data_IF_432132206224
#
_entry.id   IF_432132206224
#
_cell.length_a   1.000
_cell.length_b   1.000
_cell.length_c   1.000
_cell.angle_alpha   90.00
_cell.angle_beta   90.00
_cell.angle_gamma   90.00
#
_symmetry.space_group_name_H-M   'P 1'
#
loop_
_entity.id
_entity.type
_entity.pdbx_description
1 polymer ?
#
# COMPACT_ATOMS: atom_id res chain seq x y z
N UNK A 1 37.31 -28.19 -4.85
CA UNK A 1 35.60 -28.52 -5.23
C UNK A 1 35.30 -27.16 -5.77
N UNK A 2 34.91 -26.77 -6.42
CA UNK A 2 34.28 -25.45 -6.97
C UNK A 2 32.97 -25.03 -6.44
N UNK A 3 32.64 -24.92 -5.21
CA UNK A 3 31.07 -24.72 -4.69
C UNK A 3 30.71 -23.31 -5.30
N UNK A 4 29.59 -23.54 -6.31
CA UNK A 4 28.83 -22.50 -6.61
C UNK A 4 27.86 -22.20 -5.87
N UNK A 5 28.05 -20.70 -5.32
CA UNK A 5 26.85 -20.25 -4.18
C UNK A 5 25.83 -20.23 -5.01
N UNK A 6 24.74 -20.46 -4.81
CA UNK A 6 23.03 -20.46 -4.82
C UNK A 6 22.87 -19.06 -5.65
N UNK A 7 22.14 -18.50 -6.68
CA UNK A 7 21.62 -17.04 -7.24
C UNK A 7 21.20 -16.47 -5.42
N UNK A 8 21.13 -15.10 -5.16
CA UNK A 8 20.12 -14.30 -4.62
C UNK A 8 18.51 -14.88 -4.44
N UNK A 9 18.32 -15.09 -5.65
CA UNK A 9 16.62 -15.47 -5.78
C UNK A 9 16.23 -16.77 -5.62
N UNK A 10 17.37 -17.95 -5.63
CA UNK A 10 17.26 -18.81 -4.32
C UNK A 10 17.19 -18.98 -3.85
N UNK A 11 17.44 -17.49 -2.63
CA UNK A 11 18.04 -17.84 -1.32
C UNK A 11 16.32 -17.35 -0.93
N UNK A 12 15.63 -16.12 -1.55
CA UNK A 12 14.69 -15.72 -1.72
C UNK A 12 13.48 -16.62 -1.87
N UNK A 13 13.70 -17.36 -3.01
CA UNK A 13 12.94 -18.34 -2.12
C UNK A 13 12.61 -19.60 -1.48
N UNK A 14 13.55 -19.52 -0.81
CA UNK A 14 13.61 -20.50 0.95
C UNK A 14 13.00 -20.01 1.57
N UNK A 15 13.01 -18.62 1.76
CA UNK A 15 12.07 -17.44 2.16
C UNK A 15 10.64 -17.43 1.96
N UNK A 16 9.84 -18.45 2.60
CA UNK A 16 8.84 -18.35 2.16
C UNK A 16 7.31 -18.06 2.49
N UNK A 17 7.74 -16.97 3.44
CA UNK A 17 6.34 -15.50 3.65
C UNK A 17 7.00 -14.75 2.93
N UNK A 18 8.55 -13.96 2.93
CA UNK A 18 8.61 -13.20 2.07
C UNK A 18 8.40 -13.02 0.80
N UNK A 19 9.00 -14.55 -0.18
CA UNK A 19 8.25 -14.88 -1.48
C UNK A 19 6.55 -14.84 -1.55
N UNK A 20 6.24 -15.11 -0.89
CA UNK A 20 4.54 -15.08 -1.06
C UNK A 20 4.08 -13.52 -0.70
N UNK A 21 4.59 -12.70 -0.39
CA UNK A 21 4.10 -11.44 -0.74
C UNK A 21 4.55 -10.70 -1.25
N UNK A 22 3.71 -10.27 -1.96
CA UNK A 22 3.45 -9.59 -3.44
C UNK A 22 4.30 -8.51 -2.94
N UNK A 23 4.88 -7.79 -2.24
CA UNK A 23 5.78 -6.55 -2.06
C UNK A 23 7.00 -7.28 -0.91
N UNK A 24 7.04 -8.36 -0.91
CA UNK A 24 8.38 -8.61 -0.46
C UNK A 24 8.92 -8.71 0.65
N UNK A 25 7.65 -8.28 1.74
CA UNK A 25 8.25 -7.81 3.16
C UNK A 25 8.75 -8.53 3.84
N UNK A 26 10.25 -8.65 4.65
CA UNK A 26 10.67 -9.29 5.06
C UNK A 26 9.91 -10.49 6.68
N UNK A 27 9.09 -10.16 6.33
CA UNK A 27 8.01 -11.14 7.55
C UNK A 27 8.96 -11.46 8.51
N UNK A 28 9.72 -12.51 7.99
CA UNK A 28 10.40 -13.58 9.32
C UNK A 28 11.40 -12.26 10.12
N UNK A 29 12.03 -11.36 9.52
CA UNK A 29 13.09 -10.38 10.26
C UNK A 29 12.18 -9.48 11.57
N UNK A 30 10.68 -9.31 10.68
CA UNK A 30 9.48 -8.62 11.94
C UNK A 30 9.08 -9.01 12.65
N UNK A 31 9.17 -10.12 12.55
CA UNK A 31 8.72 -11.16 13.61
C UNK A 31 9.52 -11.87 14.43
N UNK A 32 10.79 -11.94 14.41
CA UNK A 32 11.61 -12.25 15.13
C UNK A 32 12.04 -10.62 15.91
N UNK A 33 12.15 -9.52 15.67
CA UNK A 33 12.31 -8.29 16.45
C UNK A 33 11.32 -8.24 17.33
N UNK A 34 9.96 -8.61 16.97
CA UNK A 34 8.39 -8.45 17.96
C UNK A 34 9.13 -9.73 19.21
N UNK A 35 9.70 -11.22 18.80
CA UNK A 35 9.87 -12.04 19.64
C UNK A 35 11.30 -11.38 20.53
N UNK A 36 12.24 -10.24 19.82
CA UNK A 36 13.11 -9.90 20.32
C UNK A 36 13.13 -8.71 21.96
N UNK A 37 11.58 -8.08 21.31
CA UNK A 37 11.23 -6.69 22.35
C UNK A 37 11.50 -5.71 21.69
N UNK A 38 12.15 -5.88 20.12
CA UNK A 38 12.10 -4.51 19.39
C UNK A 38 11.10 -4.10 18.42
N UNK A 39 10.35 -3.70 18.80
CA UNK A 39 8.59 -3.52 18.23
C UNK A 39 9.21 -2.19 17.38
N UNK A 40 9.42 -1.79 17.43
CA UNK A 40 10.32 -0.38 16.61
C UNK A 40 10.78 -0.42 15.33
N UNK A 41 11.92 -1.21 15.93
CA UNK A 41 12.54 -2.08 14.62
C UNK A 41 11.84 -2.86 13.67
N UNK A 42 10.61 -3.38 14.31
CA UNK A 42 9.65 -4.62 13.37
C UNK A 42 9.19 -3.63 12.56
N UNK A 43 8.22 -2.78 13.12
CA UNK A 43 7.79 -1.61 12.53
C UNK A 43 8.45 -1.30 11.17
N UNK A 44 9.50 -0.80 11.68
CA UNK A 44 10.29 -0.15 9.81
C UNK A 44 10.57 -0.95 9.05
N UNK A 45 10.60 -1.83 9.81
CA UNK A 45 10.70 -3.63 8.51
C UNK A 45 9.79 -3.59 7.79
N UNK A 46 8.37 -3.70 8.64
CA UNK A 46 7.18 -4.03 7.94
C UNK A 46 6.93 -3.16 7.42
N UNK A 47 7.15 -1.98 7.44
CA UNK A 47 6.27 -0.80 6.73
C UNK A 47 7.43 -0.25 5.54
N UNK A 48 8.81 -0.85 5.46
CA UNK A 48 10.10 -0.14 4.53
C UNK A 48 9.49 -0.30 3.01
N UNK A 49 9.10 -1.83 2.55
CA UNK A 49 8.46 -2.01 1.11
C UNK A 49 6.74 -1.82 1.17
N UNK A 50 6.45 -0.86 2.43
CA UNK A 50 4.86 -1.03 1.95
C UNK A 50 4.40 0.32 2.71
N UNK A 51 4.22 1.34 2.24
CA UNK A 51 3.42 2.56 2.75
C UNK A 51 2.20 2.52 3.51
N UNK A 52 1.20 1.11 3.05
CA UNK A 52 -0.28 1.31 3.84
C UNK A 52 0.38 0.16 4.50
N UNK A 53 0.99 0.01 5.40
CA UNK A 53 1.41 -0.98 6.21
C UNK A 53 0.34 -1.48 7.36
N UNK A 54 -0.39 -0.06 7.93
CA UNK A 54 -1.31 -0.23 8.76
C UNK A 54 -2.68 -0.72 8.00
N UNK A 55 -3.43 -0.50 7.05
CA UNK A 55 -3.97 -0.91 6.20
C UNK A 55 -3.60 -2.39 5.96
N UNK A 56 -2.56 -2.97 5.55
CA UNK A 56 -2.26 -4.17 5.34
C UNK A 56 -2.37 -5.21 6.71
N UNK A 57 -1.87 -4.50 7.80
CA UNK A 57 -2.51 -4.98 8.75
C UNK A 57 -3.57 -5.83 9.55
N UNK A 58 -4.85 -4.89 8.71
CA UNK A 58 -6.37 -5.21 8.89
C UNK A 58 -6.77 -6.15 8.11
N UNK A 59 -6.62 -5.85 6.34
CA UNK A 59 -7.03 -5.85 5.22
C UNK A 59 -6.65 -7.05 4.07
N UNK A 60 -5.07 -6.95 4.45
CA UNK A 60 -4.44 -8.28 3.55
C UNK A 60 -4.56 -9.58 3.47
N UNK A 61 -5.41 -10.41 2.63
CA UNK A 61 -5.25 -11.47 2.72
C UNK A 61 -4.37 -12.62 3.38
N UNK A 62 -3.01 -12.17 3.33
CA UNK A 62 -2.19 -12.82 4.09
C UNK A 62 -1.33 -13.81 3.57
N UNK A 63 -1.23 -13.70 1.95
CA UNK A 63 0.00 -15.36 1.65
C UNK A 63 0.79 -15.65 1.92
N UNK A 64 1.85 -14.46 3.02
CA UNK A 64 2.55 -15.27 3.65
C UNK A 64 2.55 -15.90 4.81
N UNK A 65 1.20 -15.88 5.59
CA UNK A 65 0.27 -17.09 5.82
C UNK A 65 0.73 -18.42 5.84
N UNK A 66 -0.25 -17.74 4.38
CA UNK A 66 -0.37 -19.71 3.60
C UNK A 66 0.58 -20.00 3.28
N UNK A 67 2.05 -19.35 3.00
CA UNK A 67 3.29 -19.90 2.68
C UNK A 67 4.21 -20.20 3.58
N UNK A 68 3.53 -20.39 5.06
CA UNK A 68 4.28 -20.00 6.01
C UNK A 68 4.99 -21.76 6.13
N UNK A 69 6.10 -21.70 6.01
CA UNK A 69 6.33 -23.47 6.36
C UNK A 69 5.86 -23.99 7.79
N UNK A 70 6.03 -23.16 8.54
CA UNK A 70 5.24 -24.05 10.35
C UNK A 70 4.03 -24.42 10.22
N UNK A 71 3.07 -24.05 8.76
CA UNK A 71 2.12 -25.01 8.99
C UNK A 71 1.89 -26.23 8.39
N UNK A 72 3.27 -26.70 8.21
CA UNK A 72 3.39 -27.94 8.01
C UNK A 72 3.93 -28.70 9.05
N UNK A 73 3.68 -27.84 10.14
CA UNK A 73 4.87 -28.96 11.77
C UNK A 73 2.78 -28.87 12.58
N UNK A 74 2.62 -27.63 12.52
CA UNK A 74 2.04 -26.98 13.53
C UNK A 74 0.78 -25.77 13.25
N UNK A 75 0.94 -24.97 13.12
CA UNK A 75 -0.12 -23.94 12.51
C UNK A 75 0.75 -22.71 11.83
N UNK A 76 0.38 -22.01 10.97
CA UNK A 76 0.98 -20.60 10.42
C UNK A 76 1.01 -19.80 11.69
N UNK A 77 2.16 -18.82 11.59
CA UNK A 77 2.48 -17.55 12.30
C UNK A 77 1.73 -16.76 11.79
N UNK A 78 0.67 -16.13 12.71
CA UNK A 78 -0.26 -15.04 12.59
C UNK A 78 0.68 -14.26 12.19
N UNK A 79 1.29 -14.12 10.98
CA UNK A 79 2.01 -12.84 10.33
C UNK A 79 1.30 -11.23 10.65
N UNK A 80 0.21 -11.36 10.01
CA UNK A 80 -0.65 -10.18 9.80
C UNK A 80 -1.54 -9.48 11.14
N UNK A 81 -1.52 -10.42 12.17
CA UNK A 81 -1.89 -9.71 13.03
C UNK A 81 -0.67 -9.30 14.03
N UNK A 82 0.50 -9.51 13.22
CA UNK A 82 1.75 -9.32 14.06
C UNK A 82 1.95 -7.74 13.35
N UNK A 83 1.89 -7.80 11.88
CA UNK A 83 1.75 -6.67 11.48
C UNK A 83 1.23 -5.34 12.03
N UNK A 84 -0.17 -5.65 12.32
CA UNK A 84 -1.03 -4.91 12.99
C UNK A 84 -1.06 -4.84 14.31
N UNK A 85 -0.26 -5.47 15.43
CA UNK A 85 0.64 -5.01 16.37
C UNK A 85 1.22 -3.89 16.67
N UNK A 86 2.38 -3.91 15.17
CA UNK A 86 3.44 -3.37 15.12
C UNK A 86 3.13 -1.83 14.74
N UNK A 87 2.17 -1.73 13.84
CA UNK A 87 1.54 -0.84 13.15
C UNK A 87 0.62 0.14 14.04
N UNK A 88 -0.04 -0.52 15.09
CA UNK A 88 -1.06 0.07 16.16
C UNK A 88 -0.46 1.08 16.99
N UNK A 89 0.83 0.20 17.03
CA UNK A 89 1.91 0.91 18.24
C UNK A 89 2.94 2.20 17.80
N UNK A 90 3.53 1.94 16.52
CA UNK A 90 4.84 3.01 15.83
C UNK A 90 3.77 3.62 15.15
N UNK A 91 3.10 2.83 14.13
CA UNK A 91 2.40 3.70 12.74
C UNK A 91 1.47 4.51 12.95
N UNK A 92 0.52 5.52 12.03
CA UNK A 92 -0.15 6.10 12.24
C UNK A 92 -1.46 6.16 13.09
N UNK A 93 -1.78 4.98 13.66
CA UNK A 93 -2.43 4.84 14.17
C UNK A 93 -1.90 4.60 16.27
N UNK A 94 -0.80 4.79 16.00
CA UNK A 94 -0.45 5.42 17.58
C UNK A 94 -0.76 6.51 18.25
N UNK A 95 -1.20 6.26 19.62
CA UNK A 95 -1.55 7.17 20.42
C UNK A 95 -0.41 7.45 21.59
N UNK A 96 0.89 7.08 21.18
CA UNK A 96 1.90 7.50 21.80
C UNK A 96 2.82 8.98 21.38
N UNK A 97 3.34 10.03 22.49
CA UNK A 97 3.40 10.82 21.97
C UNK A 97 5.15 10.71 20.80
N UNK A 98 5.75 10.27 21.38
CA UNK A 98 7.11 10.33 20.47
C UNK A 98 6.82 9.79 19.67
N UNK A 99 5.82 8.58 19.01
CA UNK A 99 5.41 8.04 17.42
C UNK A 99 4.88 9.17 16.70
N UNK A 100 3.92 10.01 16.80
CA UNK A 100 3.58 11.35 16.86
C UNK A 100 4.50 12.43 16.24
N UNK A 101 5.67 12.94 17.38
CA UNK A 101 6.38 13.63 16.22
C UNK A 101 7.25 12.76 15.88
N UNK A 102 7.59 11.67 15.87
CA UNK A 102 8.63 11.09 14.59
C UNK A 102 7.71 10.87 13.55
N UNK A 103 6.64 10.55 13.54
CA UNK A 103 5.48 10.97 12.38
C UNK A 103 5.41 11.76 11.26
N UNK A 104 5.53 13.16 12.43
CA UNK A 104 5.24 14.60 11.65
C UNK A 104 6.71 15.23 10.79
N UNK A 105 7.74 14.49 11.87
CA UNK A 105 9.21 14.59 11.30
C UNK A 105 9.85 13.57 10.49
N UNK A 106 8.50 13.64 9.45
CA UNK A 106 8.48 12.51 8.31
C UNK A 106 9.89 11.94 7.62
N UNK A 107 11.35 12.71 7.73
CA UNK A 107 12.49 12.17 7.30
C UNK A 107 12.75 10.95 7.99
N UNK A 108 12.61 11.12 9.19
CA UNK A 108 13.22 9.86 10.21
C UNK A 108 12.61 8.76 10.36
N UNK A 109 11.27 8.25 9.68
CA UNK A 109 11.15 7.10 9.46
C UNK A 109 11.35 6.53 7.80
N UNK A 110 11.58 7.73 6.99
CA UNK A 110 12.45 7.26 6.14
C UNK A 110 13.64 7.25 5.83
N UNK A 111 14.21 7.52 6.81
CA UNK A 111 15.93 7.26 6.88
C UNK A 111 16.03 5.70 7.08
N UNK A 112 15.40 4.78 6.81
CA UNK A 112 15.57 3.46 6.84
C UNK A 112 14.86 2.74 5.89
N UNK A 113 15.29 3.27 4.76
CA UNK A 113 14.63 3.23 3.30
C UNK A 113 15.50 2.20 3.15
N UNK A 114 13.92 1.16 2.31
CA UNK A 114 14.13 -0.27 2.11
C UNK A 114 13.42 0.03 0.34
N UNK A 115 14.37 0.66 -1.03
CA UNK A 115 13.75 0.36 -1.77
C UNK A 115 13.80 -0.48 -2.25
N UNK A 116 12.71 -1.95 -2.71
CA UNK A 116 12.35 -2.97 -3.40
C UNK A 116 13.43 -3.57 -4.46
N UNK A 117 14.35 -2.65 -4.76
CA UNK A 117 14.52 -2.65 -6.26
C UNK A 117 15.97 -2.79 -5.97
N UNK A 118 16.20 -2.32 -5.19
CA UNK A 118 17.92 -2.00 -4.54
C UNK A 118 18.21 -3.52 -4.75
N UNK A 119 19.26 -4.60 -4.73
CA UNK A 119 20.03 -6.01 -3.65
C UNK A 119 19.47 -5.61 -2.53
N UNK A 120 19.00 -6.39 -2.21
CA UNK A 120 19.00 -6.43 0.02
C UNK A 120 20.41 -7.07 -0.43
N UNK A 121 21.03 -6.42 0.08
CA UNK A 121 22.45 -6.43 1.10
C UNK A 121 21.91 -7.00 2.37
N UNK A 122 22.11 -8.48 2.83
CA UNK A 122 21.71 -8.57 3.49
C UNK A 122 22.55 -8.41 5.29
N UNK A 123 22.93 -7.75 4.89
CA UNK A 123 24.11 -7.73 6.30
C UNK A 123 24.72 -6.22 6.91
N UNK A 124 24.35 -5.04 5.94
CA UNK A 124 24.61 -4.23 6.36
C UNK A 124 23.83 -2.72 5.87
N UNK A 125 23.75 -2.04 7.18
CA UNK A 125 23.63 0.01 6.47
C UNK A 125 24.54 0.01 5.26
N UNK A 126 24.35 0.34 4.68
CA UNK A 126 25.02 0.19 3.62
C UNK A 126 25.04 1.63 3.66
N UNK A 127 25.68 2.60 3.71
CA UNK A 127 25.49 4.60 3.40
C UNK A 127 24.24 4.34 2.36
N UNK A 128 23.28 4.91 2.47
CA UNK A 128 22.84 4.91 1.33
C UNK A 128 23.58 5.95 0.19
N UNK A 129 23.35 5.71 -1.18
CA UNK A 129 23.72 6.13 -2.09
C UNK A 129 22.94 8.05 -2.23
N UNK A 130 23.46 8.82 -1.93
CA UNK A 130 22.60 9.91 -2.01
C UNK A 130 21.83 10.22 -3.08
N UNK A 131 20.67 9.87 -3.15
CA UNK A 131 19.75 9.98 -3.95
C UNK A 131 19.68 10.98 -4.57
N UNK A 132 20.06 11.44 -6.04
CA UNK A 132 20.09 13.10 -6.53
C UNK A 132 18.57 13.23 -6.59
N UNK A 133 18.37 14.69 -5.54
CA UNK A 133 16.70 15.51 -5.50
C UNK A 133 16.48 15.56 -7.01
N UNK A 134 16.00 14.98 -7.51
CA UNK A 134 15.45 15.38 -8.76
C UNK A 134 14.18 15.89 -9.43
N UNK A 135 13.69 16.97 -8.47
CA UNK A 135 12.17 17.68 -8.47
C UNK A 135 12.58 18.50 -9.51
N UNK A 136 13.36 18.75 -10.46
CA UNK A 136 13.22 19.09 -11.58
C UNK A 136 12.53 18.16 -12.56
N UNK A 137 12.17 17.09 -12.31
CA UNK A 137 11.53 16.35 -13.23
C UNK A 137 10.19 15.96 -12.38
N UNK A 138 9.44 16.14 -13.12
CA UNK A 138 7.96 15.97 -12.52
C UNK A 138 7.07 14.47 -13.89
N UNK A 139 6.43 13.87 -12.72
CA UNK A 139 6.14 12.61 -12.70
C UNK A 139 4.45 12.70 -12.50
N UNK A 140 3.47 12.43 -13.38
CA UNK A 140 2.23 12.48 -13.06
C UNK A 140 1.81 10.85 -12.60
N UNK A 141 1.05 10.63 -11.64
CA UNK A 141 0.19 9.60 -11.50
C UNK A 141 -1.42 9.53 -11.42
N UNK A 142 -1.71 8.51 -12.21
CA UNK A 142 -3.25 8.47 -12.34
C UNK A 142 -3.83 7.68 -11.49
N UNK A 143 -4.77 8.12 -10.74
CA UNK A 143 -5.25 7.22 -9.41
C UNK A 143 -4.68 7.28 -8.34
N UNK A 144 -5.72 7.74 -7.33
CA UNK A 144 -4.95 8.08 -6.05
C UNK A 144 -5.53 6.71 -5.07
N UNK A 145 -5.53 5.98 -5.41
CA UNK A 145 -5.65 3.84 -4.94
C UNK A 145 -4.83 3.54 -4.72
N UNK A 146 -4.32 2.44 -3.65
CA UNK A 146 -3.53 1.73 -3.48
C UNK A 146 -2.04 1.93 -4.29
N UNK A 147 -2.38 1.47 -5.52
CA UNK A 147 -1.50 1.60 -6.21
C UNK A 147 -0.75 2.81 -6.88
N UNK A 148 -1.44 3.65 -7.10
CA UNK A 148 -0.66 5.32 -7.64
C UNK A 148 -0.38 5.73 -6.30
N UNK A 149 -0.73 5.87 -5.28
CA UNK A 149 -0.39 6.13 -4.10
C UNK A 149 0.99 5.45 -3.45
N UNK A 150 1.23 4.17 -3.53
CA UNK A 150 2.86 3.48 -3.67
C UNK A 150 3.50 3.94 -4.62
N UNK A 151 3.21 4.33 -5.50
CA UNK A 151 4.35 4.77 -6.23
C UNK A 151 4.44 5.95 -6.69
N UNK A 152 3.76 6.72 -5.93
CA UNK A 152 3.87 8.70 -5.39
C UNK A 152 4.92 8.21 -4.72
N UNK A 153 4.66 7.79 -3.37
CA UNK A 153 5.33 7.20 -1.76
C UNK A 153 7.13 7.32 -2.86
N UNK A 154 7.28 5.71 -3.18
CA UNK A 154 8.34 5.31 -3.93
C UNK A 154 8.72 6.26 -4.68
N UNK A 155 8.48 7.10 -5.59
CA UNK A 155 9.01 8.24 -6.79
C UNK A 155 9.35 9.58 -5.95
N UNK A 156 8.36 9.64 -4.86
CA UNK A 156 8.65 11.08 -4.14
C UNK A 156 9.73 10.82 -3.16
N UNK A 157 10.26 9.67 -2.59
CA UNK A 157 11.15 9.01 -2.00
C UNK A 157 12.61 9.14 -2.97
N UNK A 158 12.30 9.23 -4.30
CA UNK A 158 13.33 8.71 -4.86
C UNK A 158 13.52 10.08 -5.40
N UNK A 159 13.28 11.32 -5.40
CA UNK A 159 13.51 12.76 -5.31
C UNK A 159 12.90 13.60 -6.44
N UNK A 160 11.70 12.60 -7.38
CA UNK A 160 10.58 13.42 -8.07
C UNK A 160 9.46 14.49 -7.45
N UNK A 161 9.53 15.34 -8.30
CA UNK A 161 8.38 15.65 -8.29
C UNK A 161 6.83 15.09 -8.92
N UNK A 162 6.19 14.52 -7.84
CA UNK A 162 5.27 13.72 -8.12
C UNK A 162 3.90 14.41 -8.09
N UNK A 163 2.90 14.64 -9.14
CA UNK A 163 1.52 14.92 -9.10
C UNK A 163 0.55 13.49 -9.33
N UNK A 164 -0.30 13.31 -8.23
CA UNK A 164 -1.25 12.58 -8.38
C UNK A 164 -2.29 13.12 -8.67
N UNK A 165 -3.60 12.43 -9.75
CA UNK A 165 -4.54 12.88 -10.39
C UNK A 165 -5.58 11.72 -9.72
N UNK A 166 -6.80 12.01 -9.38
CA UNK A 166 -7.75 11.12 -9.43
C UNK A 166 -8.91 12.05 -9.93
N UNK A 167 -10.26 11.31 -10.35
CA UNK A 167 -11.25 11.61 -10.70
C UNK A 167 -12.62 11.72 -9.90
N UNK A 168 -12.40 10.94 -8.49
CA UNK A 168 -12.91 11.05 -6.99
C UNK A 168 -12.79 11.65 -6.25
N UNK A 169 -13.76 12.70 -5.36
CA UNK A 169 -13.41 13.86 -4.64
C UNK A 169 -12.41 13.05 -3.30
N UNK A 170 -12.12 12.01 -3.17
CA UNK A 170 -11.56 11.46 -2.13
C UNK A 170 -10.49 10.59 -2.56
N UNK A 171 -9.37 10.33 -1.91
CA UNK A 171 -8.26 9.45 -2.36
C UNK A 171 -8.23 8.39 -1.56
N UNK A 172 -7.87 7.22 -2.06
CA UNK A 172 -7.99 6.08 -1.27
C UNK A 172 -8.54 4.77 -2.45
N UNK A 173 -9.19 4.91 -3.36
CA UNK A 173 -9.58 4.15 -4.06
C UNK A 173 -10.39 2.94 -3.44
N UNK A 174 -10.58 1.96 -3.99
CA UNK A 174 -11.07 0.90 -3.19
C UNK A 174 -10.89 0.12 -2.04
N UNK A 175 -9.95 0.90 -1.16
CA UNK A 175 -9.54 0.29 0.14
C UNK A 175 -10.89 1.48 0.98
N UNK A 176 -11.02 2.42 0.02
CA UNK A 176 -11.85 4.06 0.84
C UNK A 176 -13.30 3.27 -0.13
N UNK A 177 -13.79 3.31 -1.05
CA UNK A 177 -15.00 3.08 -1.83
C UNK A 177 -15.58 1.52 -1.39
N UNK A 178 -14.64 0.87 -1.46
CA UNK A 178 -14.91 -0.69 -1.60
C UNK A 178 -15.07 -1.46 -0.41
N UNK A 179 -14.26 -1.25 0.94
CA UNK A 179 -14.04 -1.71 1.55
C UNK A 179 -14.48 -0.94 2.94
N UNK A 180 -15.99 -1.90 3.33
CA UNK A 180 -16.71 -1.56 4.59
C UNK A 180 -15.70 -0.43 5.67
N UNK A 181 -16.48 0.51 6.46
CA UNK A 181 -15.45 1.08 7.57
C UNK A 181 -15.52 0.24 8.67
N UNK A 182 -16.07 -0.38 8.93
CA UNK A 182 -16.17 -1.08 9.91
C UNK A 182 -14.76 -2.27 9.99
N UNK A 183 -14.56 -2.45 8.69
CA UNK A 183 -13.57 -3.25 8.47
C UNK A 183 -12.06 -2.79 8.31
N UNK A 184 -12.09 -1.35 7.70
CA UNK A 184 -11.13 -0.48 7.48
C UNK A 184 -11.34 1.02 7.95
N UNK A 185 -10.91 1.96 9.29
CA UNK A 185 -11.38 3.21 9.46
C UNK A 185 -11.10 3.84 8.05
N UNK A 186 -11.92 4.92 7.98
CA UNK A 186 -11.57 6.05 7.17
C UNK A 186 -10.34 6.87 7.57
N UNK A 187 -10.22 7.30 8.61
CA UNK A 187 -9.42 7.97 9.80
C UNK A 187 -7.89 7.18 9.67
N UNK A 188 -7.84 6.11 9.32
CA UNK A 188 -6.18 5.20 9.10
C UNK A 188 -6.06 5.41 7.49
N UNK A 189 -6.97 5.46 6.85
CA UNK A 189 -6.54 5.64 5.55
C UNK A 189 -6.06 7.07 5.23
N UNK A 190 -6.92 7.99 5.57
CA UNK A 190 -6.45 9.23 5.73
C UNK A 190 -5.13 9.46 6.12
N UNK A 191 -4.77 8.96 7.49
CA UNK A 191 -3.37 9.10 8.11
C UNK A 191 -2.76 8.40 7.27
N UNK A 192 -2.44 7.33 6.08
CA UNK A 192 -1.54 7.16 5.95
C UNK A 192 -1.58 7.28 4.35
N UNK A 193 -2.17 8.30 3.80
CA UNK A 193 -2.48 9.03 3.03
C UNK A 193 -1.36 10.68 3.12
N UNK A 194 -1.85 11.05 4.35
CA UNK A 194 -0.99 12.14 4.41
C UNK A 194 0.50 12.28 5.27
N UNK A 195 0.88 10.86 5.48
CA UNK A 195 2.22 10.61 5.09
C UNK A 195 2.85 10.44 4.13
N UNK A 196 2.17 9.98 2.96
CA UNK A 196 2.96 9.65 1.41
C UNK A 196 2.68 11.68 1.11
N UNK A 197 1.71 12.18 1.25
CA UNK A 197 1.67 13.51 0.76
C UNK A 197 2.67 14.55 1.62
N UNK A 198 3.27 14.43 2.81
CA UNK A 198 3.87 14.83 3.60
C UNK A 198 5.50 14.86 2.83
N UNK A 199 5.14 13.69 2.23
CA UNK A 199 6.89 13.71 1.26
C UNK A 199 6.56 14.79 0.02
N UNK A 200 5.67 15.63 -0.08
CA UNK A 200 5.97 16.74 -1.06
C UNK A 200 4.81 16.34 -2.21
N UNK A 201 4.36 15.55 -2.54
CA UNK A 201 3.40 14.19 -3.24
C UNK A 201 2.56 15.64 -3.54
N UNK A 202 1.67 15.95 -4.84
CA UNK A 202 0.37 17.00 -5.24
C UNK A 202 -0.33 16.38 -5.08
N UNK A 203 -1.47 16.30 -4.58
CA UNK A 203 -2.97 15.71 -5.35
C UNK A 203 -4.19 16.70 -5.44
N UNK A 204 -4.29 16.15 -6.49
CA UNK A 204 -5.58 16.56 -7.36
C UNK A 204 -6.51 15.86 -7.37
N UNK A 205 -8.00 15.76 -6.86
CA UNK A 205 -9.10 15.31 -7.03
C UNK A 205 -9.87 16.03 -7.78
N UNK A 206 -10.86 15.02 -8.20
CA UNK A 206 -12.37 15.17 -9.09
C UNK A 206 -11.26 16.02 -10.38
N UNK A 207 -10.62 15.42 -10.67
CA UNK A 207 -9.72 15.72 -11.94
C UNK A 207 -9.85 13.87 -12.74
N UNK A 208 -10.54 14.02 -13.13
CA UNK A 208 -10.66 12.97 -14.46
C UNK A 208 -10.09 12.85 -15.93
N UNK A 209 -9.13 11.78 -16.11
CA UNK A 209 -8.73 11.69 -17.91
C UNK A 209 -10.35 12.00 -18.83
N UNK A 210 -10.46 12.75 -19.58
CA UNK A 210 -11.57 13.02 -20.79
C UNK A 210 -11.30 13.42 -21.78
N UNK A 211 -11.97 13.28 -23.39
CA UNK A 211 -11.38 13.75 -24.50
C UNK A 211 -11.05 15.24 -23.83
N UNK A 212 -11.18 16.26 -23.26
CA UNK A 212 -10.68 17.33 -22.57
C UNK A 212 -9.12 17.35 -21.98
N UNK A 213 -8.98 16.33 -21.06
CA UNK A 213 -7.75 16.22 -20.23
C UNK A 213 -7.45 14.85 -20.26
N UNK A 214 -6.69 14.67 -21.12
CA UNK A 214 -5.75 13.06 -21.51
C UNK A 214 -4.40 13.48 -21.50
N UNK A 215 -3.66 12.11 -21.79
CA UNK A 215 -2.08 12.11 -21.73
C UNK A 215 -1.38 13.14 -22.30
N UNK A 216 -1.85 13.67 -23.46
CA UNK A 216 -1.08 14.68 -24.35
C UNK A 216 -1.14 15.86 -23.24
N UNK A 217 -2.31 16.10 -22.89
CA UNK A 217 -2.21 17.33 -21.57
C UNK A 217 -1.60 17.43 -20.54
N UNK A 218 -1.28 16.14 -20.07
CA UNK A 218 -0.12 15.49 -18.82
C UNK A 218 1.23 16.10 -19.54
N UNK A 219 1.65 15.68 -20.73
CA UNK A 219 2.92 16.18 -21.46
C UNK A 219 2.85 17.48 -21.80
N UNK A 220 2.25 18.38 -22.33
CA UNK A 220 1.84 19.71 -22.43
C UNK A 220 1.74 20.55 -21.42
N UNK A 221 1.87 19.45 -20.21
CA UNK A 221 1.77 20.46 -18.49
C UNK A 221 3.25 20.64 -18.20
N UNK A 222 4.02 19.29 -18.79
CA UNK A 222 5.78 19.13 -18.29
C UNK A 222 5.67 17.80 -17.80
N UNK A 223 5.53 16.97 -17.21
CA UNK A 223 5.19 15.67 -16.85
C UNK A 223 5.89 14.54 -18.16
N UNK A 224 7.34 14.83 -17.41
CA UNK A 224 8.01 13.58 -17.92
C UNK A 224 7.44 12.18 -18.58
N UNK A 225 7.18 11.77 -17.19
CA UNK A 225 6.53 10.06 -17.15
C UNK A 225 4.89 10.34 -16.88
N UNK A 226 4.21 9.38 -17.46
CA UNK A 226 3.01 9.21 -16.33
C UNK A 226 2.85 7.80 -16.41
N UNK A 227 2.28 7.42 -14.95
CA UNK A 227 1.96 5.99 -14.21
C UNK A 227 0.53 6.17 -14.33
N UNK A 228 -0.26 5.05 -15.10
CA UNK A 228 -1.66 4.80 -15.15
C UNK A 228 -2.07 3.52 -13.98
N UNK A 229 -2.95 4.11 -13.25
CA UNK A 229 -3.24 2.91 -11.89
C UNK A 229 -4.53 3.51 -11.49
N UNK A 230 -5.72 3.67 -12.80
CA UNK A 230 -6.99 4.08 -12.64
C UNK A 230 -7.91 2.99 -12.01
N UNK A 231 -7.62 1.81 -11.92
CA UNK A 231 -8.00 0.63 -11.32
C UNK A 231 -9.15 -0.15 -12.04
N UNK A 232 -9.75 -0.86 -11.02
CA UNK A 232 -10.46 -1.59 -11.83
C UNK A 232 -12.23 -1.40 -10.77
N UNK A 233 -13.25 0.00 -10.77
CA UNK A 233 -14.25 0.20 -10.34
C UNK A 233 -15.66 -0.32 -10.50
N UNK A 234 -15.54 -1.23 -11.79
CA UNK A 234 -16.99 -1.74 -12.14
C UNK A 234 -16.61 -3.22 -12.28
N UNK A 235 -18.07 -3.84 -11.25
CA UNK A 235 -18.09 -5.46 -11.20
C UNK A 235 -18.07 -5.68 -12.85
N UNK A 236 -17.67 -7.22 -12.99
CA UNK A 236 -18.07 -7.84 -14.29
C UNK A 236 -19.52 -8.52 -14.27
N UNK A 237 -20.11 -8.75 -15.05
CA UNK A 237 -21.17 -9.04 -15.13
C UNK A 237 -21.53 -10.88 -14.87
N UNK A 238 -22.10 -11.28 -14.03
CA UNK A 238 -22.17 -12.94 -14.02
C UNK A 238 -23.02 -13.36 -15.32
N UNK A 239 -23.13 -14.33 -16.02
CA UNK A 239 -23.89 -14.54 -17.04
C UNK A 239 -24.92 -15.54 -16.81
N UNK A 240 -25.82 -15.44 -15.45
CA UNK A 240 -26.86 -16.45 -15.17
C UNK A 240 -28.41 -16.02 -15.43
N UNK A 241 -28.96 -16.58 -15.38
CA UNK A 241 -30.18 -16.48 -15.28
C UNK A 241 -31.48 -16.06 -14.04
N UNK A 242 -31.32 -14.51 -14.23
CA UNK A 242 -32.03 -13.73 -13.12
C UNK A 242 -31.12 -12.96 -12.16
N UNK A 243 -29.97 -12.65 -13.61
CA UNK A 243 -29.37 -11.45 -12.51
C UNK A 243 -29.68 -9.99 -13.13
N UNK A 244 -30.86 -9.75 -14.32
CA UNK A 244 -31.52 -8.95 -14.59
C UNK A 244 -32.80 -8.24 -13.70
N UNK A 245 -32.89 -9.26 -12.84
CA UNK A 245 -34.30 -9.08 -11.92
C UNK A 245 -33.83 -7.97 -10.84
N UNK A 246 -34.90 -7.34 -10.25
CA UNK A 246 -34.93 -6.06 -9.43
C UNK A 246 -34.63 -6.76 -8.13
N UNK A 247 -34.30 -5.67 -7.65
CA UNK A 247 -33.33 -6.16 -6.40
C UNK A 247 -32.16 -6.94 -6.37
N UNK A 248 -31.58 -7.54 -7.59
CA UNK A 248 -30.13 -8.09 -7.99
C UNK A 248 -29.30 -6.84 -8.51
N UNK A 249 -28.06 -6.59 -7.56
CA UNK A 249 -27.43 -5.47 -7.41
C UNK A 249 -25.57 -6.35 -7.23
N UNK A 250 -25.06 -5.16 -8.26
CA UNK A 250 -23.56 -5.72 -7.82
C UNK A 250 -23.19 -5.31 -6.35
N UNK A 251 -21.95 -6.00 -5.69
CA UNK A 251 -21.84 -6.00 -4.57
C UNK A 251 -21.00 -4.76 -4.80
N UNK A 252 -20.10 -4.59 -5.47
CA UNK A 252 -19.37 -3.50 -5.72
C UNK A 252 -19.89 -1.90 -6.41
N UNK A 253 -21.28 -2.00 -6.90
CA UNK A 253 -22.19 -0.51 -6.84
C UNK A 253 -22.69 -0.25 -5.92
N UNK A 254 -23.43 -1.83 -4.81
CA UNK A 254 -23.69 -1.21 -3.68
C UNK A 254 -22.67 -0.71 -2.64
N UNK A 255 -21.53 -1.31 -2.01
CA UNK A 255 -20.46 -0.71 -1.60
C UNK A 255 -20.13 0.72 -1.58
N UNK A 256 -19.74 0.77 -3.29
CA UNK A 256 -19.50 2.24 -3.83
C UNK A 256 -20.72 3.21 -2.87
N UNK A 257 -22.01 2.82 -3.20
CA UNK A 257 -22.91 3.63 -2.66
C UNK A 257 -23.05 3.84 -1.20
N UNK A 258 -22.91 2.54 -0.48
CA UNK A 258 -22.58 2.45 0.84
C UNK A 258 -21.88 3.68 1.63
N UNK A 259 -20.32 3.39 1.03
CA UNK A 259 -19.20 4.08 1.48
C UNK A 259 -19.03 5.64 0.99
N UNK A 260 -19.87 6.09 0.31
CA UNK A 260 -20.43 7.48 -0.24
C UNK A 260 -21.54 8.11 0.94
N UNK A 261 -22.01 7.21 1.80
CA UNK A 261 -23.63 7.47 2.37
C UNK A 261 -24.72 7.54 1.98
N UNK A 262 -24.72 7.12 0.96
CA UNK A 262 -25.88 6.49 0.30
C UNK A 262 -26.92 5.53 1.03
N UNK A 263 -28.21 5.87 1.58
CA UNK A 263 -28.75 4.55 2.30
C UNK A 263 -29.65 4.09 0.88
N UNK A 264 -29.11 2.89 0.67
CA UNK A 264 -29.92 1.65 0.14
C UNK A 264 -31.23 1.37 0.53
N UNK A 265 -32.04 1.27 -0.14
CA UNK A 265 -33.77 0.81 0.28
C UNK A 265 -33.11 -1.52 0.03
N UNK A 266 -33.21 -1.96 0.59
CA UNK A 266 -32.69 -3.54 0.63
C UNK A 266 -34.41 -3.94 0.82
N UNK A 267 -35.19 -4.63 0.36
CA UNK A 267 -36.18 -5.58 0.97
C UNK A 267 -36.36 -5.91 1.65
N UNK A 268 -37.45 -6.87 2.47
CA UNK A 268 -37.35 -7.20 3.62
C UNK A 268 -36.44 -8.94 4.25
N UNK A 269 -36.08 -9.56 2.69
CA UNK A 269 -35.44 -10.66 2.61
C UNK A 269 -34.29 -10.40 1.30
N UNK A 270 -32.81 -10.34 2.01
CA UNK A 270 -31.96 -10.56 1.57
C UNK A 270 -31.25 -11.64 1.22
#
# INVERSE_FOLDING_TARGET
VNATLPAIEHWKAQVKCQSGCPVSTDAGRYVQLIAEGRDEEAFLVARGPNPFASVCGRVCAAPCEDACRRGSVDAPISIRALKRFVTEQYGVESNRPETQDRLRDGAAIEGNRYIPHLPLTWHRRAPQPEIPVRRDRRVAVVGAGPAGLAAAHDLALLGYAVTVFDAAEEPGGMMRFGIPEYRLPRSLIRAEIDKILSLGVTLKLSTPLSSSFGLADLRRLGFEAIFLSVGVSKGRDVQIPGVELEGVVKAVDYLLNVNRGYRLDLGRRV
#
